data_IF_103051083801
#
_entry.id   IF_103051083801
#
_cell.length_a   1.000
_cell.length_b   1.000
_cell.length_c   1.000
_cell.angle_alpha   90.00
_cell.angle_beta   90.00
_cell.angle_gamma   90.00
#
_symmetry.space_group_name_H-M   'P 1'
#
loop_
_entity.id
_entity.type
_entity.pdbx_description
1 polymer ?
#
# COMPACT_ATOMS: atom_id res chain seq x y z
N UNK A 1 -38.01 18.48 2.38
CA UNK A 1 -36.20 18.76 1.24
C UNK A 1 -35.24 17.59 1.67
N UNK A 2 -35.38 16.34 1.06
CA UNK A 2 -34.50 15.38 1.48
C UNK A 2 -32.75 15.75 1.47
N UNK A 3 -32.16 16.04 2.52
CA UNK A 3 -30.74 16.37 2.22
C UNK A 3 -29.90 14.97 2.62
N UNK A 4 -30.30 14.46 0.89
CA UNK A 4 -28.93 13.11 0.87
C UNK A 4 -27.78 13.29 1.43
N UNK A 5 -27.30 13.08 2.55
CA UNK A 5 -25.93 13.29 3.18
C UNK A 5 -25.62 12.02 1.93
N UNK A 6 -24.17 12.62 1.19
CA UNK A 6 -23.45 11.67 0.28
C UNK A 6 -23.07 11.13 0.75
N UNK A 7 -22.77 9.77 1.07
CA UNK A 7 -21.80 8.63 1.72
C UNK A 7 -20.77 9.32 1.98
N UNK A 8 -19.74 9.69 2.64
CA UNK A 8 -18.79 10.44 2.39
C UNK A 8 -17.58 9.06 2.58
N UNK A 9 -18.05 7.75 1.78
CA UNK A 9 -17.04 6.67 2.16
C UNK A 9 -16.15 6.43 0.53
N UNK A 10 -14.61 6.68 0.92
CA UNK A 10 -13.84 6.90 -0.11
C UNK A 10 -14.67 5.83 -0.78
N UNK A 11 -13.98 6.52 -2.68
CA UNK A 11 -14.06 5.25 -3.71
C UNK A 11 -12.82 4.71 -4.12
N UNK A 12 -12.99 3.69 -3.42
CA UNK A 12 -11.62 2.42 -3.57
C UNK A 12 -11.55 1.53 -4.99
N UNK A 13 -12.40 2.05 -5.65
CA UNK A 13 -12.12 1.46 -7.75
C UNK A 13 -10.40 1.54 -8.01
N UNK A 14 -10.43 0.78 -8.25
CA UNK A 14 -9.55 0.19 -9.30
C UNK A 14 -9.59 0.51 -10.87
N UNK A 15 -7.96 1.20 -11.33
CA UNK A 15 -8.23 0.93 -12.42
C UNK A 15 -8.09 -1.06 -12.95
N UNK A 16 -8.40 -1.05 -14.37
CA UNK A 16 -8.95 -3.02 -14.59
C UNK A 16 -7.43 -3.15 -14.84
N UNK A 17 -5.91 -2.77 -15.00
CA UNK A 17 -5.02 -2.99 -15.50
C UNK A 17 -4.07 -1.97 -14.36
N UNK A 18 -2.89 -2.89 -14.18
CA UNK A 18 -1.42 -2.02 -13.57
C UNK A 18 -1.57 -0.64 -14.49
N UNK A 19 -0.77 0.51 -14.24
CA UNK A 19 0.10 1.37 -14.72
C UNK A 19 1.36 0.20 -15.54
N UNK A 20 1.85 0.80 -16.72
CA UNK A 20 3.05 -0.12 -17.20
C UNK A 20 4.26 0.00 -16.52
N UNK A 21 3.98 -1.08 -15.35
CA UNK A 21 5.21 -0.87 -13.99
C UNK A 21 6.27 -2.21 -14.85
N UNK A 22 5.82 -3.10 -16.03
CA UNK A 22 6.79 -4.01 -16.07
C UNK A 22 8.32 -3.63 -16.30
N UNK A 23 8.58 -2.75 -16.76
CA UNK A 23 9.78 -2.14 -17.01
C UNK A 23 10.79 -1.84 -15.46
N UNK A 24 9.76 -2.00 -14.15
CA UNK A 24 10.84 -2.29 -13.36
C UNK A 24 10.75 -3.99 -12.79
N UNK A 25 10.24 -4.50 -13.06
CA UNK A 25 10.48 -6.06 -12.82
C UNK A 25 11.75 -6.33 -13.43
N UNK A 26 12.87 -5.57 -13.96
CA UNK A 26 13.75 -5.67 -14.02
C UNK A 26 14.84 -5.20 -12.86
N UNK A 27 14.44 -4.52 -12.15
CA UNK A 27 15.47 -3.70 -10.93
C UNK A 27 15.24 -4.20 -10.12
N UNK A 28 16.51 -4.19 -9.21
CA UNK A 28 16.63 -4.54 -8.29
C UNK A 28 15.53 -3.69 -7.00
N UNK A 29 14.57 -4.61 -6.41
CA UNK A 29 13.69 -4.11 -5.70
C UNK A 29 14.18 -4.51 -3.70
N UNK A 30 15.11 -4.97 -3.47
CA UNK A 30 15.46 -5.23 -2.16
C UNK A 30 15.90 -3.98 -1.49
N UNK A 31 15.78 -2.95 -1.91
CA UNK A 31 16.16 -1.38 -1.11
C UNK A 31 15.05 -0.33 -1.41
N UNK A 32 13.98 -0.89 -1.36
CA UNK A 32 12.92 -0.27 -1.90
C UNK A 32 11.91 -0.23 -0.83
N UNK A 33 11.11 0.64 -0.32
CA UNK A 33 9.85 1.10 0.46
C UNK A 33 9.06 0.94 -0.11
N UNK A 34 7.85 0.48 0.39
CA UNK A 34 6.12 0.81 0.36
C UNK A 34 5.75 2.06 1.12
N UNK A 35 5.40 3.22 -0.27
CA UNK A 35 4.39 3.89 0.17
C UNK A 35 3.45 3.66 0.95
N UNK A 36 3.12 4.53 2.19
CA UNK A 36 1.91 4.62 2.45
C UNK A 36 0.59 6.38 2.13
N UNK A 37 -0.07 5.61 1.94
CA UNK A 37 -1.17 6.92 1.26
C UNK A 37 -2.12 6.90 2.50
N UNK A 38 -2.74 8.11 2.51
CA UNK A 38 -4.27 8.21 3.12
C UNK A 38 -5.42 8.20 2.04
N UNK A 39 -6.41 7.90 2.24
CA UNK A 39 -7.87 8.30 1.70
C UNK A 39 -8.51 8.85 2.74
N UNK A 40 -8.16 9.10 4.14
CA UNK A 40 -8.82 9.61 5.45
C UNK A 40 -7.98 10.58 5.79
N UNK A 41 -8.70 12.05 6.20
CA UNK A 41 -8.29 12.72 6.87
C UNK A 41 -7.30 12.65 8.39
N UNK A 42 -6.25 12.73 8.38
CA UNK A 42 -5.12 12.46 9.13
C UNK A 42 -4.52 13.37 9.55
N UNK A 43 -4.24 13.71 10.75
CA UNK A 43 -3.11 14.69 11.11
C UNK A 43 -1.74 13.67 10.33
N UNK A 44 -0.81 15.24 10.09
CA UNK A 44 0.69 14.54 10.35
C UNK A 44 1.21 13.47 10.96
N UNK A 45 1.19 13.86 12.39
CA UNK A 45 1.82 13.44 13.58
C UNK A 45 0.86 12.00 13.48
N UNK A 46 -0.26 11.57 13.06
CA UNK A 46 -0.85 10.35 13.03
C UNK A 46 -0.40 9.60 12.07
N UNK A 47 -0.07 10.10 10.91
CA UNK A 47 0.58 9.22 9.78
C UNK A 47 1.22 8.96 10.08
N UNK A 48 3.12 9.84 10.32
CA UNK A 48 3.85 9.47 11.11
C UNK A 48 4.10 8.11 12.18
N UNK A 49 3.09 8.29 13.30
CA UNK A 49 2.95 7.21 14.07
C UNK A 49 2.52 6.16 13.61
N UNK A 50 1.85 5.71 12.78
CA UNK A 50 1.31 5.07 12.02
C UNK A 50 2.46 4.18 11.20
N UNK A 51 2.85 5.32 10.69
CA UNK A 51 4.01 4.70 9.57
C UNK A 51 5.34 4.05 11.00
N UNK A 52 5.70 5.02 11.65
CA UNK A 52 6.81 4.09 13.10
C UNK A 52 6.36 3.33 13.44
N UNK A 53 4.90 2.39 13.38
CA UNK A 53 4.59 1.23 14.11
C UNK A 53 4.38 0.35 13.00
N UNK A 54 4.02 0.75 11.82
CA UNK A 54 4.53 -0.32 10.68
C UNK A 54 5.44 -0.84 10.55
N UNK A 55 6.56 0.06 10.48
CA UNK A 55 8.10 -0.31 10.45
C UNK A 55 8.56 -0.59 11.52
N UNK A 56 8.44 -0.15 12.89
CA UNK A 56 9.03 -0.63 13.90
C UNK A 56 10.15 -1.77 14.23
N UNK A 57 8.95 -3.29 13.68
CA UNK A 57 9.80 -4.55 13.92
C UNK A 57 10.46 -5.13 12.49
N UNK A 58 10.37 -3.93 11.35
CA UNK A 58 11.48 -4.24 10.34
C UNK A 58 12.72 -3.70 10.87
N UNK A 59 12.81 -2.56 11.21
CA UNK A 59 13.67 -1.66 11.71
C UNK A 59 14.63 -2.34 12.32
N UNK A 60 13.89 -2.89 13.78
CA UNK A 60 14.54 -3.55 14.85
C UNK A 60 15.41 -4.55 14.46
N UNK A 61 13.94 -5.57 13.40
CA UNK A 61 15.26 -6.80 12.72
C UNK A 61 16.16 -6.48 11.73
N UNK A 62 16.52 -5.59 11.33
CA UNK A 62 18.02 -4.91 10.32
C UNK A 62 18.64 -4.51 11.13
N UNK A 63 18.90 -4.61 12.43
CA UNK A 63 19.29 -3.74 13.37
C UNK A 63 19.49 -2.72 13.15
N UNK A 64 18.44 -1.85 12.99
CA UNK A 64 18.39 -0.38 12.95
C UNK A 64 19.60 -0.28 11.71
N UNK A 65 19.49 -0.52 10.56
CA UNK A 65 20.18 -0.16 9.53
C UNK A 65 19.87 -0.42 8.05
N UNK A 66 19.91 0.07 7.25
CA UNK A 66 18.92 -0.11 6.05
C UNK A 66 18.07 0.45 5.39
N UNK A 67 16.89 0.39 4.55
CA UNK A 67 15.95 0.74 4.46
C UNK A 67 14.73 0.70 4.77
N UNK A 68 13.60 1.64 5.42
CA UNK A 68 12.71 1.93 6.05
C UNK A 68 11.53 0.50 5.20
N UNK A 69 11.14 -0.47 5.85
CA UNK A 69 9.62 -1.12 4.90
C UNK A 69 9.02 -0.33 3.97
N UNK A 70 8.36 0.96 5.55
CA UNK A 70 7.43 1.63 4.58
C UNK A 70 7.75 2.87 4.87
N UNK A 71 7.25 4.02 4.47
CA UNK A 71 7.71 4.84 4.23
C UNK A 71 6.38 6.20 3.41
N UNK A 72 6.58 7.39 3.97
CA UNK A 72 5.95 8.65 3.35
C UNK A 72 5.92 8.98 2.08
N UNK A 73 5.31 8.92 0.89
CA UNK A 73 5.98 9.82 -0.25
C UNK A 73 5.90 11.05 0.13
N UNK A 74 6.41 12.24 -1.01
CA UNK A 74 6.27 13.56 -0.91
C UNK A 74 4.64 14.17 -0.64
N UNK A 75 3.75 12.66 -1.56
CA UNK A 75 2.66 13.33 -2.08
C UNK A 75 1.79 12.46 -0.94
N UNK A 76 1.22 12.22 0.20
CA UNK A 76 0.68 11.15 0.49
C UNK A 76 -0.64 11.61 1.27
N UNK A 77 -1.40 12.44 1.07
CA UNK A 77 -2.58 12.74 1.29
C UNK A 77 -3.68 12.75 0.31
N UNK A 78 -4.36 11.78 0.30
CA UNK A 78 -5.41 11.46 -0.79
C UNK A 78 -7.05 11.99 -0.27
N UNK A 79 -7.15 12.86 1.01
CA UNK A 79 -8.25 12.91 1.63
C UNK A 79 -9.56 13.29 0.30
N UNK A 80 -10.68 12.71 0.41
CA UNK A 80 -11.51 13.08 -0.64
C UNK A 80 -11.63 12.87 -1.65
N UNK A 81 -9.85 11.59 -2.36
CA UNK A 81 -10.06 11.23 -3.57
C UNK A 81 -10.47 10.03 -3.95
N UNK A 82 -9.80 9.36 -5.58
CA UNK A 82 -10.51 8.07 -5.47
C UNK A 82 -8.83 7.24 -5.50
N UNK A 83 -8.78 6.18 -4.95
CA UNK A 83 -7.95 5.11 -4.91
C UNK A 83 -6.84 4.81 -6.29
N UNK A 84 -8.08 4.99 -7.93
CA UNK A 84 -7.56 5.70 -8.67
C UNK A 84 -6.23 6.89 -8.81
N UNK A 85 -6.85 7.70 -8.26
CA UNK A 85 -5.60 9.18 -7.77
C UNK A 85 -4.31 8.90 -7.63
N UNK A 86 -4.09 7.87 -6.22
CA UNK A 86 -3.18 7.62 -5.79
C UNK A 86 -3.02 6.06 -6.66
N UNK A 87 -3.23 5.45 -7.30
CA UNK A 87 -2.18 4.68 -8.54
C UNK A 87 -2.03 5.71 -9.41
N UNK A 88 -2.39 6.99 -9.83
CA UNK A 88 -1.56 7.67 -11.12
C UNK A 88 -0.53 8.31 -10.05
N UNK A 89 -0.13 8.58 -8.83
CA UNK A 89 0.77 9.33 -8.02
C UNK A 89 1.50 8.70 -7.89
N UNK A 90 1.40 7.53 -7.64
CA UNK A 90 2.44 6.29 -7.54
C UNK A 90 3.25 6.17 -8.39
N UNK A 91 2.67 5.67 -9.98
CA UNK A 91 3.48 5.57 -11.02
C UNK A 91 4.07 6.93 -11.77
N UNK A 92 3.68 8.11 -10.97
CA UNK A 92 4.36 9.39 -11.13
C UNK A 92 5.54 9.19 -10.49
N UNK A 93 5.44 8.85 -9.38
CA UNK A 93 6.33 8.78 -7.91
C UNK A 93 7.31 7.77 -8.71
N UNK A 94 7.27 6.68 -9.17
CA UNK A 94 8.10 5.71 -9.58
C UNK A 94 8.96 5.98 -11.08
N UNK A 95 8.11 7.25 -11.81
CA UNK A 95 9.04 7.45 -13.24
C UNK A 95 10.51 8.51 -12.75
N UNK A 96 10.16 8.96 -11.45
CA UNK A 96 11.37 10.41 -11.20
C UNK A 96 12.31 9.60 -10.31
N UNK A 97 12.47 8.50 -10.42
CA UNK A 97 13.83 7.78 -10.41
C UNK A 97 14.05 7.03 -11.30
N UNK A 98 15.45 6.74 -11.65
CA UNK A 98 16.13 6.50 -12.79
C UNK A 98 16.29 4.80 -12.66
N UNK A 99 17.52 4.44 -12.72
CA UNK A 99 17.86 2.97 -12.52
C UNK A 99 17.71 2.13 -10.65
N UNK A 100 17.52 3.48 -10.08
CA UNK A 100 16.99 2.69 -8.98
C UNK A 100 15.81 2.77 -8.61
N UNK A 101 15.25 2.36 -7.80
CA UNK A 101 13.73 2.19 -7.44
C UNK A 101 14.04 2.61 -5.88
N UNK A 102 13.77 3.29 -5.17
CA UNK A 102 13.20 4.00 -4.34
C UNK A 102 12.15 3.52 -3.47
N UNK A 103 11.13 3.10 -4.23
CA UNK A 103 9.83 2.72 -3.81
C UNK A 103 9.10 1.32 -4.75
N UNK A 104 8.34 0.73 -3.74
CA UNK A 104 8.29 -0.43 -4.66
C UNK A 104 6.93 -0.19 -5.76
N UNK A 105 7.98 -0.74 -6.70
CA UNK A 105 6.42 -0.14 -8.02
C UNK A 105 5.35 -0.58 -8.18
N UNK A 106 4.99 -1.82 -7.88
CA UNK A 106 3.72 -2.81 -8.39
C UNK A 106 3.10 -2.70 -6.74
N UNK A 107 3.17 -2.20 -5.94
CA UNK A 107 2.14 -2.30 -4.74
C UNK A 107 2.36 -1.35 -3.46
N UNK A 108 1.58 -0.85 -3.00
CA UNK A 108 1.44 0.50 -2.02
C UNK A 108 0.74 -0.20 -1.00
N UNK A 109 0.45 0.84 0.06
CA UNK A 109 -0.60 0.58 1.58
C UNK A 109 -1.14 1.98 1.37
N UNK A 110 -2.50 2.08 1.75
CA UNK A 110 -3.48 3.03 1.62
C UNK A 110 -4.66 2.97 2.99
N UNK A 111 -4.18 4.29 4.06
CA UNK A 111 -5.26 4.31 5.02
C UNK A 111 -6.84 4.66 4.43
N UNK A 112 -7.71 3.73 5.21
CA UNK A 112 -9.01 3.99 4.65
C UNK A 112 -10.05 4.33 6.15
N UNK A 113 -11.27 4.45 5.79
CA UNK A 113 -11.91 4.49 7.00
C UNK A 113 -12.12 3.39 7.80
N UNK A 114 -12.04 3.48 8.96
CA UNK A 114 -12.35 2.57 9.78
C UNK A 114 -11.04 1.53 10.53
N UNK A 115 -9.81 2.42 10.09
CA UNK A 115 -8.25 2.06 10.40
C UNK A 115 -8.40 2.11 11.92
N UNK A 116 -9.02 3.43 12.40
CA UNK A 116 -8.90 3.52 14.21
C UNK A 116 -9.66 2.37 14.64
N UNK A 117 -10.43 1.82 14.14
CA UNK A 117 -11.47 0.66 15.03
C UNK A 117 -10.50 -0.30 15.67
N UNK A 118 -11.37 -1.08 16.55
CA UNK A 118 -10.45 -2.27 17.46
C UNK A 118 -9.66 -2.57 16.74
N UNK A 119 -9.77 -3.56 15.57
CA UNK A 119 -9.32 -4.34 14.44
C UNK A 119 -8.62 -3.80 13.64
N UNK A 120 -8.60 -2.43 13.48
CA UNK A 120 -7.90 -1.21 12.25
C UNK A 120 -7.42 -1.94 11.26
N UNK A 121 -7.71 -1.75 10.36
CA UNK A 121 -7.22 -2.63 8.93
C UNK A 121 -6.69 -1.44 7.93
N UNK A 122 -5.33 -1.84 6.96
CA UNK A 122 -4.93 -1.13 6.22
C UNK A 122 -5.17 -1.69 4.93
N UNK A 123 -5.62 -1.12 3.68
CA UNK A 123 -5.85 -1.77 2.14
C UNK A 123 -4.38 -1.72 1.92
N UNK A 124 -3.73 -3.28 1.28
CA UNK A 124 -2.77 -3.26 0.57
C UNK A 124 -3.36 -3.33 -0.85
N UNK A 125 -2.80 -2.56 -2.15
CA UNK A 125 -2.79 -2.48 -3.40
C UNK A 125 -1.67 -2.82 -3.88
N UNK A 126 -2.20 -3.71 -4.89
CA UNK A 126 -0.91 -4.33 -5.68
C UNK A 126 -1.07 -4.60 -7.01
N UNK A 127 -0.80 -4.55 -8.18
CA UNK A 127 -0.84 -5.28 -9.52
C UNK A 127 -0.17 -6.82 -9.85
N UNK A 128 -1.14 -7.56 -9.67
CA UNK A 128 -1.24 -8.96 -10.04
C UNK A 128 -0.47 -9.42 -11.43
N UNK A 129 1.15 -9.39 -10.87
CA UNK A 129 2.27 -10.07 -12.00
C UNK A 129 1.64 -11.11 -12.94
N UNK A 130 1.47 -11.91 -12.39
CA UNK A 130 0.95 -13.02 -13.23
C UNK A 130 0.04 -13.33 -14.06
N UNK A 131 -1.06 -12.13 -13.79
CA UNK A 131 -1.81 -12.04 -14.66
C UNK A 131 -1.76 -11.63 -16.00
N UNK A 132 -1.75 -12.03 -17.11
CA UNK A 132 -1.66 -11.66 -18.49
C UNK A 132 -2.60 -9.76 -18.45
N UNK A 133 -2.91 -10.08 -17.98
CA UNK A 133 -3.58 -8.51 -17.77
C UNK A 133 -3.22 -7.58 -17.14
N UNK A 134 -2.63 -7.96 -16.16
CA UNK A 134 -1.97 -7.16 -14.94
C UNK A 134 -2.74 -6.43 -13.87
N UNK A 135 -3.56 -7.17 -13.47
CA UNK A 135 -5.33 -6.72 -12.85
C UNK A 135 -4.55 -6.23 -11.85
N UNK A 136 -5.11 -4.79 -10.95
CA UNK A 136 -5.05 -4.16 -10.16
C UNK A 136 -5.52 -4.76 -9.41
N UNK A 137 -5.60 -5.27 -8.00
CA UNK A 137 -6.25 -5.51 -6.92
C UNK A 137 -6.43 -5.24 -5.30
N UNK A 138 -6.86 -5.41 -4.45
CA UNK A 138 -6.37 -4.90 -3.24
C UNK A 138 -7.54 -5.51 -2.13
N UNK A 139 -6.30 -5.95 -0.82
CA UNK A 139 -7.01 -6.63 0.23
C UNK A 139 -6.74 -5.93 1.60
N UNK A 140 -7.68 -6.14 2.27
CA UNK A 140 -7.60 -5.26 3.75
C UNK A 140 -6.58 -6.52 4.76
N UNK A 141 -5.72 -5.56 5.27
CA UNK A 141 -4.79 -6.93 6.39
C UNK A 141 -5.08 -5.91 8.07
N UNK A 142 -4.97 -6.43 8.85
CA UNK A 142 -4.87 -5.56 10.19
C UNK A 142 -3.30 -5.17 10.37
N UNK A 143 -3.18 -3.80 11.19
CA UNK A 143 -2.45 -3.63 11.53
C UNK A 143 -1.23 -4.42 11.93
N UNK A 144 -1.92 -5.28 13.38
CA UNK A 144 -1.01 -6.44 13.64
C UNK A 144 -0.11 -6.93 12.95
N UNK A 145 -0.30 -7.35 11.78
CA UNK A 145 -0.95 -8.65 10.99
C UNK A 145 0.67 -7.23 9.82
N UNK A 146 0.73 -6.28 9.75
CA UNK A 146 1.30 -5.57 8.31
C UNK A 146 2.84 -5.90 8.46
N UNK A 147 3.51 -6.31 9.46
CA UNK A 147 5.19 -6.78 9.46
C UNK A 147 4.97 -8.15 8.33
N UNK A 148 4.41 -8.77 8.86
CA UNK A 148 4.63 -9.99 8.59
C UNK A 148 4.11 -10.30 6.92
N UNK A 149 3.04 -9.37 6.60
CA UNK A 149 2.63 -9.13 5.05
C UNK A 149 3.61 -8.76 4.06
N UNK A 150 4.36 -7.50 4.89
CA UNK A 150 4.83 -6.58 4.23
C UNK A 150 6.03 -7.04 4.08
N UNK A 151 6.48 -7.43 4.85
CA UNK A 151 8.38 -8.96 4.84
C UNK A 151 7.92 -9.91 4.03
N UNK A 152 6.66 -10.70 3.91
CA UNK A 152 7.19 -11.55 3.07
C UNK A 152 6.96 -11.35 1.74
N UNK A 153 6.49 -9.93 1.44
CA UNK A 153 6.07 -9.88 0.44
C UNK A 153 7.52 -9.13 -0.40
N UNK A 154 8.37 -8.15 0.63
CA UNK A 154 9.39 -7.96 0.48
C UNK A 154 10.48 -8.64 0.36
N UNK A 155 10.42 -9.62 1.02
CA UNK A 155 11.57 -10.96 0.57
C UNK A 155 11.01 -11.79 -0.20
N UNK A 156 9.94 -11.90 -1.10
CA UNK A 156 9.81 -12.74 -2.13
C UNK A 156 9.12 -13.58 -1.74
N UNK A 157 9.23 -13.53 -0.70
CA UNK A 157 8.11 -15.48 0.03
C UNK A 157 7.21 -15.56 0.00
N UNK A 158 6.50 -14.63 -0.08
CA UNK A 158 4.63 -14.84 -0.63
C UNK A 158 4.33 -13.58 -2.16
N UNK A 159 3.00 -14.24 -2.92
CA UNK A 159 2.50 -13.13 -3.85
C UNK A 159 1.63 -12.54 -3.23
N UNK A 160 1.52 -11.42 -3.28
CA UNK A 160 0.04 -10.62 -2.96
C UNK A 160 -1.29 -11.68 -2.69
N UNK A 161 -1.33 -11.95 -4.41
CA UNK A 161 -2.68 -12.96 -4.45
C UNK A 161 -2.53 -13.96 -3.42
N UNK A 162 -1.62 -14.80 -2.91
CA UNK A 162 -1.97 -15.69 -2.42
C UNK A 162 -2.50 -15.10 -0.60
N UNK A 163 -1.49 -14.27 -0.42
CA UNK A 163 -1.78 -13.33 0.89
C UNK A 163 -3.39 -13.27 0.90
N UNK A 164 -3.79 -12.63 -0.01
CA UNK A 164 -4.99 -12.08 -0.33
C UNK A 164 -6.37 -13.56 -0.61
N UNK A 165 -5.82 -14.39 -0.80
CA UNK A 165 -6.66 -15.58 -0.91
C UNK A 165 -6.42 -16.52 0.52
N UNK A 166 -5.66 -16.41 1.02
CA UNK A 166 -5.51 -16.81 2.52
C UNK A 166 -6.38 -16.21 3.73
N UNK A 167 -6.09 -14.51 3.51
CA UNK A 167 -7.06 -13.70 4.33
C UNK A 167 -8.93 -14.09 3.84
N UNK A 168 -8.70 -14.16 2.52
CA UNK A 168 -10.21 -14.70 2.31
C UNK A 168 -10.48 -15.55 2.58
N UNK A 169 -10.15 -17.13 3.19
CA UNK A 169 -10.62 -18.02 3.11
C UNK A 169 -10.57 -18.48 5.43
N UNK A 170 -9.61 -17.52 5.96
CA UNK A 170 -10.29 -17.25 7.36
C UNK A 170 -10.96 -16.46 7.64
N UNK A 171 -11.44 -15.86 6.88
CA UNK A 171 -13.14 -15.07 6.98
C UNK A 171 -14.16 -16.09 7.02
N UNK A 172 -14.55 -16.77 6.36
CA UNK A 172 -15.08 -18.17 6.19
C UNK A 172 -15.76 -18.86 7.16
#
# INVERSE_FOLDING_TARGET
>A
MSTTFASNQPDLSLPSSGPNWTPYDEYNQDDTSFALYTLTSLSKSELEDLRDALDNEWWEKQGKEGTHLIRLPPKYDFSGKSLKDIVKSHDELNRQHGDELEWYPSAFVVVVDGFREKDGALLFVYEDTEDEGRAMSSFKFPIKQAYMVLSSIMFGDEDPKDIEANYKASQV
#
